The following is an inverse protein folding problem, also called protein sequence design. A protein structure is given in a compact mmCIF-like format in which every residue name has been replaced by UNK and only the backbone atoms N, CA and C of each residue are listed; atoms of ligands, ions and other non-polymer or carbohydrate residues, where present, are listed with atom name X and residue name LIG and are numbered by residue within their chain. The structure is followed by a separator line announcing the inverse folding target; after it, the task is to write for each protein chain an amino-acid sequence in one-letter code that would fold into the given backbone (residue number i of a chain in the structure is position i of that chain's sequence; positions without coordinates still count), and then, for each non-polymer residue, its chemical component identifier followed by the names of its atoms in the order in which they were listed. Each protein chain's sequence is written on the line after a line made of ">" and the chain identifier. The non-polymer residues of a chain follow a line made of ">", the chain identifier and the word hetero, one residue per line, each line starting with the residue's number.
data_IF_600292085343
#
_entry.id   IF_600292085343
#
_cell.length_a   1.000
_cell.length_b   1.000
_cell.length_c   1.000
_cell.angle_alpha   90.00
_cell.angle_beta   90.00
_cell.angle_gamma   90.00
#
_symmetry.space_group_name_H-M   'P 1'
#
loop_
_entity.id
_entity.type
_entity.pdbx_description
1 polymer ?
#
# COMPACT_ATOMS: atom_id res chain seq x y z
N UNK A 1 22.72 14.26 7.91
CA UNK A 1 23.18 13.61 7.72
C UNK A 1 23.85 12.68 8.66
N UNK A 2 23.88 11.42 8.56
CA UNK A 2 24.59 10.58 9.74
C UNK A 2 25.87 11.13 10.31
N UNK A 3 26.31 11.17 11.28
CA UNK A 3 27.41 10.92 11.81
C UNK A 3 27.95 10.15 13.01
N UNK A 4 28.83 9.88 13.23
CA UNK A 4 29.46 9.20 14.41
C UNK A 4 29.88 9.93 15.53
N UNK A 5 29.55 11.22 15.39
CA UNK A 5 29.87 12.15 16.21
C UNK A 5 28.54 12.48 17.18
N UNK A 6 29.03 11.61 18.45
CA UNK A 6 27.50 11.87 19.44
C UNK A 6 26.72 12.93 19.85
N UNK A 7 28.05 14.08 19.75
CA UNK A 7 27.72 15.37 20.41
C UNK A 7 27.12 16.23 19.24
N UNK A 8 27.20 15.77 18.19
CA UNK A 8 26.63 16.48 16.80
C UNK A 8 25.31 16.93 16.95
N UNK A 9 24.69 18.31 17.17
CA UNK A 9 23.56 19.08 17.19
C UNK A 9 22.32 18.15 15.85
N UNK A 10 21.30 17.52 16.00
CA UNK A 10 20.03 16.94 15.55
C UNK A 10 19.99 18.31 14.17
N UNK A 11 20.48 18.23 12.96
CA UNK A 11 19.56 19.19 12.28
C UNK A 11 17.91 19.31 11.65
N UNK A 12 17.62 20.26 12.50
CA UNK A 12 16.00 20.33 12.06
C UNK A 12 15.84 20.44 10.82
N UNK A 13 15.23 19.74 10.33
CA UNK A 13 14.30 19.56 9.13
C UNK A 13 13.08 19.39 9.32
N UNK A 14 12.08 20.42 9.02
CA UNK A 14 10.84 20.23 8.85
C UNK A 14 10.25 19.23 8.35
N UNK A 15 9.25 18.43 8.85
CA UNK A 15 8.51 17.33 8.43
C UNK A 15 9.40 16.33 8.69
N UNK A 16 10.61 16.09 8.81
CA UNK A 16 11.66 14.92 8.76
C UNK A 16 11.04 13.47 9.49
N UNK A 17 10.31 13.98 10.66
CA UNK A 17 10.00 12.76 12.14
C UNK A 17 8.68 12.19 10.81
N UNK A 18 7.72 13.40 10.09
CA UNK A 18 6.32 12.84 9.61
C UNK A 18 7.12 11.64 8.80
N UNK A 19 8.20 12.08 7.56
CA UNK A 19 8.03 11.28 7.23
C UNK A 19 8.74 10.36 7.53
N UNK A 20 9.69 10.23 8.32
CA UNK A 20 10.02 8.51 8.86
C UNK A 20 9.17 8.11 9.51
N UNK A 21 8.47 8.87 10.08
CA UNK A 21 6.80 7.82 10.96
C UNK A 21 6.15 7.16 9.78
N UNK A 22 6.19 7.94 8.51
CA UNK A 22 5.60 7.34 7.70
C UNK A 22 6.13 6.41 7.19
N UNK A 23 7.12 6.67 6.64
CA UNK A 23 7.73 5.46 5.86
C UNK A 23 8.20 4.11 6.76
N UNK A 24 8.28 4.65 8.33
CA UNK A 24 8.36 2.96 9.16
C UNK A 24 7.23 2.25 9.10
N UNK A 25 5.83 2.90 9.35
CA UNK A 25 4.19 2.75 9.22
C UNK A 25 4.39 1.92 7.98
N UNK A 26 4.41 2.54 6.60
CA UNK A 26 3.92 2.04 5.99
C UNK A 26 4.82 0.74 5.26
N UNK A 27 6.20 0.59 5.97
CA UNK A 27 7.54 -0.86 5.40
C UNK A 27 6.60 -1.94 6.62
N UNK A 28 6.09 -1.67 7.51
CA UNK A 28 5.42 -2.50 8.52
C UNK A 28 3.77 -2.88 7.77
N UNK A 29 3.38 -2.27 6.88
CA UNK A 29 1.92 -2.36 6.64
C UNK A 29 2.08 -3.75 5.14
N UNK A 30 3.41 -2.70 4.19
CA UNK A 30 4.03 -3.60 3.06
C UNK A 30 4.39 -5.05 3.38
N UNK A 31 5.36 -5.23 4.51
CA UNK A 31 5.38 -6.28 4.98
C UNK A 31 4.42 -7.20 5.32
N UNK A 32 3.86 -7.00 5.87
CA UNK A 32 2.10 -7.56 6.13
C UNK A 32 1.76 -8.26 5.05
N UNK A 33 1.72 -6.92 4.03
CA UNK A 33 0.84 -7.49 2.67
C UNK A 33 1.81 -8.52 2.11
N UNK A 34 3.44 -8.19 2.00
CA UNK A 34 4.14 -9.35 1.42
C UNK A 34 3.92 -11.47 1.94
N UNK A 35 3.93 -10.91 3.62
CA UNK A 35 3.70 -11.91 3.97
C UNK A 35 2.36 -12.69 3.63
N UNK A 36 1.42 -12.15 3.51
CA UNK A 36 -0.05 -12.41 3.20
C UNK A 36 -0.45 -12.90 2.02
N UNK A 37 0.09 -12.21 0.95
CA UNK A 37 0.25 -12.28 -0.49
C UNK A 37 0.26 -13.46 -0.97
N UNK A 38 1.05 -15.02 -0.78
CA UNK A 38 0.65 -15.96 -0.91
C UNK A 38 -0.56 -16.69 -1.02
N UNK A 39 -1.00 -16.34 0.22
CA UNK A 39 -2.88 -16.62 0.03
C UNK A 39 -3.36 -15.78 -0.79
N UNK A 40 -3.46 -14.59 -1.30
CA UNK A 40 -4.19 -14.24 -2.39
C UNK A 40 -3.94 -15.04 -3.58
N UNK A 41 -2.72 -15.34 -3.83
CA UNK A 41 -2.37 -16.47 -4.58
C UNK A 41 -3.10 -17.65 -5.06
N UNK A 42 -2.99 -18.10 -3.59
CA UNK A 42 -3.73 -19.73 -3.92
C UNK A 42 -5.38 -19.50 -3.78
N UNK A 43 -5.97 -18.21 -3.55
CA UNK A 43 -7.48 -18.05 -3.88
C UNK A 43 -7.93 -17.61 -5.03
N UNK A 44 -6.65 -17.51 -5.42
CA UNK A 44 -7.37 -17.13 -7.02
C UNK A 44 -6.89 -18.35 -7.60
N UNK A 45 -5.90 -19.53 -8.14
CA UNK A 45 -5.66 -20.30 -8.48
C UNK A 45 -6.27 -21.97 -7.95
N UNK A 46 -6.04 -21.96 -6.48
CA UNK A 46 -6.30 -23.02 -5.93
C UNK A 46 -7.20 -22.90 -5.04
N UNK A 47 -8.76 -22.59 -5.48
CA UNK A 47 -9.69 -22.39 -4.54
C UNK A 47 -10.96 -23.54 -4.16
N UNK A 48 -10.46 -24.77 -4.76
CA UNK A 48 -10.74 -25.96 -3.86
C UNK A 48 -10.05 -26.61 -2.94
N UNK A 49 -8.58 -26.01 -2.61
CA UNK A 49 -8.25 -25.96 -1.68
C UNK A 49 -7.93 -24.93 -0.41
N UNK A 50 -8.66 -23.93 -0.53
CA UNK A 50 -8.62 -22.94 0.43
C UNK A 50 -9.02 -23.56 1.89
N UNK A 51 -8.60 -23.41 2.84
CA UNK A 51 -8.82 -23.88 4.14
C UNK A 51 -9.28 -22.30 5.07
N UNK A 52 -9.93 -22.37 6.08
CA UNK A 52 -10.35 -20.82 6.94
C UNK A 52 -9.22 -20.21 7.23
N UNK A 53 -8.09 -21.19 7.48
CA UNK A 53 -6.85 -20.24 7.73
C UNK A 53 -6.46 -19.17 6.37
N UNK A 54 -6.64 -19.82 5.51
CA UNK A 54 -6.15 -19.44 4.02
C UNK A 54 -6.66 -18.34 4.19
N UNK A 55 -8.27 -18.26 4.04
CA UNK A 55 -8.97 -17.56 3.77
C UNK A 55 -9.04 -15.91 4.94
N UNK A 56 -8.50 -16.51 6.10
CA UNK A 56 -8.33 -15.25 7.02
C UNK A 56 -6.71 -14.46 6.58
N UNK A 57 -5.74 -14.98 5.69
CA UNK A 57 -4.73 -14.65 5.25
C UNK A 57 -5.22 -13.57 4.97
N UNK A 58 -6.23 -14.05 3.55
CA UNK A 58 -6.46 -13.46 2.28
C UNK A 58 -6.80 -12.12 2.56
N UNK A 59 -7.70 -11.87 4.08
CA UNK A 59 -8.48 -10.83 4.78
C UNK A 59 -7.38 -10.22 5.26
N UNK A 60 -6.29 -10.22 6.03
CA UNK A 60 -5.35 -9.97 6.40
C UNK A 60 -4.68 -9.03 5.11
N UNK A 61 -4.32 -10.13 4.10
CA UNK A 61 -3.45 -9.28 2.87
C UNK A 61 -4.19 -7.64 2.71
N UNK A 62 -5.53 -8.23 2.28
CA UNK A 62 -6.40 -7.10 1.82
C UNK A 62 -6.38 -6.07 2.73
N UNK A 63 -6.26 -6.45 4.42
CA UNK A 63 -6.62 -4.81 5.25
C UNK A 63 -4.82 -4.74 5.48
N UNK A 64 -4.26 -5.26 5.26
CA UNK A 64 -2.73 -4.61 5.38
C UNK A 64 -2.66 -4.02 3.94
N UNK A 65 -3.20 -4.06 3.02
CA UNK A 65 -3.04 -2.90 1.88
C UNK A 65 -4.00 -1.61 1.57
N UNK A 66 -4.47 -1.48 2.57
CA UNK A 66 -5.25 -0.28 3.42
C UNK A 66 -4.14 1.35 3.66
N UNK A 67 -4.56 2.11 3.54
CA UNK A 67 -4.17 3.47 4.10
C UNK A 67 -2.81 3.55 4.69
N UNK A 68 -1.55 2.99 3.68
CA UNK A 68 -0.20 3.49 3.77
C UNK A 68 0.18 4.93 4.03
N UNK A 69 0.78 5.30 5.43
CA UNK A 69 0.60 6.78 5.79
C UNK A 69 2.20 7.82 4.56
N UNK A 70 2.23 6.79 3.71
CA UNK A 70 2.71 7.79 2.55
C UNK A 70 2.56 8.19 1.47
N UNK A 71 1.25 7.81 1.13
CA UNK A 71 0.07 8.12 0.53
C UNK A 71 -0.58 9.32 1.29
N UNK A 72 -0.93 9.32 2.23
CA UNK A 72 -1.54 10.25 3.48
C UNK A 72 -0.58 11.41 4.01
N UNK A 73 -1.41 12.52 3.95
CA UNK A 73 -0.77 13.83 4.76
C UNK A 73 -0.17 13.70 6.15
N UNK A 74 0.53 14.53 5.98
CA UNK A 74 1.55 15.25 5.16
C UNK A 74 2.64 14.58 4.15
N UNK A 75 2.70 13.29 4.17
CA UNK A 75 3.87 13.10 3.16
C UNK A 75 2.84 13.12 2.27
N UNK A 76 1.97 12.82 1.53
CA UNK A 76 1.82 12.93 0.30
C UNK A 76 1.84 14.48 -0.60
N UNK A 77 2.47 15.80 0.29
CA UNK A 77 3.13 16.67 -0.05
C UNK A 77 4.10 16.92 -0.30
N UNK A 78 4.69 15.78 -0.03
CA UNK A 78 6.60 15.68 -0.11
C UNK A 78 7.15 14.61 -0.45
N UNK A 79 6.06 13.98 -1.65
CA UNK A 79 7.00 13.06 -2.48
C UNK A 79 8.17 12.53 -2.26
N UNK A 80 8.74 14.40 -3.03
CA UNK A 80 10.02 13.73 -3.49
C UNK A 80 11.12 13.62 -2.45
N UNK A 81 10.83 13.19 -0.78
CA UNK A 81 11.61 13.04 0.12
C UNK A 81 11.08 11.77 0.44
N UNK A 82 10.46 10.78 -0.20
CA UNK A 82 9.93 9.27 0.37
C UNK A 82 11.33 8.54 -1.21
N UNK A 83 12.20 7.89 -0.57
CA UNK A 83 13.39 7.33 -1.28
C UNK A 83 12.29 6.22 -2.24
N UNK A 84 12.89 5.72 -3.45
CA UNK A 84 12.38 4.24 -3.77
C UNK A 84 11.04 4.74 -4.48
N UNK A 85 10.92 6.11 -5.14
CA UNK A 85 9.52 6.53 -5.67
C UNK A 85 8.98 5.21 -6.46
N UNK A 86 10.21 5.03 -7.23
CA UNK A 86 9.55 3.74 -8.42
C UNK A 86 9.26 2.16 -7.26
N UNK A 87 9.57 1.69 -6.76
CA UNK A 87 9.24 0.98 -5.71
C UNK A 87 7.74 1.22 -4.83
N UNK A 88 7.51 2.36 -4.71
CA UNK A 88 6.19 2.47 -3.76
C UNK A 88 5.16 2.73 -5.02
N UNK A 89 5.42 3.49 -6.18
CA UNK A 89 4.61 3.40 -7.25
C UNK A 89 4.09 2.44 -8.13
N UNK A 90 4.76 1.42 -7.98
CA UNK A 90 4.39 -0.09 -8.75
C UNK A 90 4.09 -0.56 -7.71
N UNK A 91 4.40 -0.69 -6.18
CA UNK A 91 3.22 -1.70 -5.28
C UNK A 91 1.76 -0.86 -5.14
N UNK A 92 1.53 0.57 -5.13
CA UNK A 92 0.45 0.80 -4.76
C UNK A 92 -0.50 0.66 -6.33
N UNK A 93 0.10 0.32 -7.54
CA UNK A 93 -0.56 0.05 -8.52
C UNK A 93 -0.74 -1.58 -7.99
N UNK A 94 -0.26 -2.21 -7.85
CA UNK A 94 -0.27 -3.44 -7.24
C UNK A 94 -1.59 -3.68 -6.23
N UNK A 95 -1.34 -2.47 -5.64
CA UNK A 95 -2.71 -2.54 -4.25
C UNK A 95 -4.01 -2.35 -4.69
N UNK A 96 -4.12 -1.11 -5.85
CA UNK A 96 -5.54 -1.13 -6.57
C UNK A 96 -5.60 -2.14 -7.67
N UNK A 97 -5.07 -2.81 -8.35
CA UNK A 97 -4.86 -4.23 -8.73
C UNK A 97 -5.89 -4.78 -8.04
N UNK A 98 -5.54 -4.93 -6.71
CA UNK A 98 -5.64 -6.57 -5.66
C UNK A 98 -7.26 -5.63 -5.03
N UNK A 99 -7.33 -4.83 -4.90
CA UNK A 99 -8.63 -3.90 -4.31
C UNK A 99 -9.63 -4.03 -5.31
N UNK A 100 -9.15 -3.89 -6.44
CA UNK A 100 -10.09 -4.28 -7.81
C UNK A 100 -10.59 -5.69 -8.28
N UNK A 101 -9.67 -6.69 -8.22
CA UNK A 101 -9.79 -8.03 -8.11
C UNK A 101 -10.47 -8.69 -6.63
N UNK A 102 -10.78 -7.88 -5.46
CA UNK A 102 -11.39 -8.04 -4.46
C UNK A 102 -13.24 -7.87 -4.76
N UNK A 103 -13.32 -6.90 -5.42
CA UNK A 103 -14.38 -7.20 -5.85
C UNK A 103 -15.00 -7.74 -7.14
N UNK A 104 -14.19 -7.75 -7.60
CA UNK A 104 -14.59 -8.56 -9.06
C UNK A 104 -15.01 -10.63 -8.76
N UNK A 105 -13.59 -10.69 -8.32
CA UNK A 105 -13.82 -11.95 -8.30
C UNK A 105 -14.59 -12.54 -7.04
N UNK A 106 -15.10 -13.53 -7.45
CA UNK A 106 -16.36 -13.93 -6.64
C UNK A 106 -15.64 -14.83 -4.74
N UNK A 107 -14.46 -15.82 -5.32
CA UNK A 107 -14.00 -16.21 -3.75
C UNK A 107 -13.13 -15.08 -3.07
N UNK A 108 -13.12 -13.77 -3.53
CA UNK A 108 -12.01 -12.26 -2.71
C UNK A 108 -13.18 -11.91 -1.87
N UNK A 109 -14.10 -11.86 -3.25
CA UNK A 109 -15.40 -10.84 -2.36
C UNK A 109 -15.65 -11.50 -1.16
N UNK A 110 -16.50 -12.79 -1.48
CA UNK A 110 -17.09 -13.85 -0.16
C UNK A 110 -16.15 -13.70 0.83
N UNK A 111 -14.45 -13.74 1.31
CA UNK A 111 -13.80 -13.44 1.88
C UNK A 111 -14.04 -12.25 3.06
N UNK A 112 -13.61 -11.30 1.73
CA UNK A 112 -13.72 -9.81 2.36
C UNK A 112 -15.27 -9.66 3.13
N UNK A 113 -16.13 -10.01 1.98
CA UNK A 113 -17.41 -9.82 3.16
C UNK A 113 -17.62 -10.50 4.68
N UNK A 114 -16.84 -11.77 4.51
CA UNK A 114 -17.09 -12.68 6.12
C UNK A 114 -15.93 -12.32 7.26
N UNK A 115 -14.88 -11.39 6.53
CA UNK A 115 -13.84 -11.11 7.30
C UNK A 115 -12.65 -10.30 7.70
N UNK A 116 -13.51 -9.28 6.80
CA UNK A 116 -13.08 -7.97 7.04
C UNK A 116 -14.59 -7.28 7.50
N UNK A 117 -13.75 -5.80 8.00
CA UNK A 117 -14.49 -5.25 9.16
C UNK A 117 -15.18 -4.19 8.21
N UNK A 118 -16.28 -3.92 8.45
CA UNK A 118 -17.60 -3.13 8.27
C UNK A 118 -16.85 -1.71 7.64
N UNK A 119 -15.43 -0.87 8.86
CA UNK A 119 -15.03 -0.15 7.71
C UNK A 119 -14.05 -0.12 6.72
N UNK A 120 -14.29 -1.78 6.04
CA UNK A 120 -12.87 -1.80 4.87
C UNK A 120 -13.09 -1.30 3.79
N UNK A 121 -14.53 -1.28 3.24
CA UNK A 121 -14.79 -0.61 2.15
C UNK A 121 -14.63 1.09 1.85
N UNK A 122 -15.20 1.79 3.34
CA UNK A 122 -14.78 3.02 2.92
C UNK A 122 -13.04 3.10 3.21
N UNK A 123 -13.00 2.30 3.63
CA UNK A 123 -10.73 2.50 3.97
C UNK A 123 -9.99 2.04 2.87
N UNK A 124 -10.89 1.40 1.75
CA UNK A 124 -10.42 0.60 0.67
C UNK A 124 -10.53 2.15 -0.46
N UNK A 125 -11.90 2.87 -0.58
CA UNK A 125 -11.81 3.54 -1.43
C UNK A 125 -10.94 5.00 -1.18
N UNK A 126 -10.49 5.54 0.08
CA UNK A 126 -9.98 6.33 0.64
C UNK A 126 -8.45 5.51 0.03
N UNK A 127 -7.82 4.42 0.15
CA UNK A 127 -6.72 4.06 -0.57
C UNK A 127 -6.56 4.06 -2.13
N UNK A 128 -8.01 4.19 -2.37
CA UNK A 128 -7.97 3.73 -3.73
C UNK A 128 -7.60 5.50 -3.93
N UNK A 129 -8.00 6.28 -3.74
CA UNK A 129 -8.31 7.60 -4.60
C UNK A 129 -6.71 8.08 -3.97
N UNK A 130 -6.33 8.21 -2.45
CA UNK A 130 -4.91 8.05 -2.45
C UNK A 130 -3.47 7.25 -3.20
N UNK A 131 -3.61 6.80 -3.51
CA UNK A 131 -3.12 6.00 -4.42
C UNK A 131 -3.28 6.65 -5.97
N UNK A 132 -4.25 6.52 -6.34
CA UNK A 132 -4.26 7.16 -7.71
C UNK A 132 -3.81 8.77 -7.60
N UNK A 133 -4.14 9.44 -6.47
CA UNK A 133 -3.42 10.62 -6.80
C UNK A 133 -2.25 11.26 -6.29
N UNK A 134 -1.43 9.45 -5.68
CA UNK A 134 -0.03 9.44 -5.64
C UNK A 134 0.36 9.48 -7.20
N UNK A 135 0.28 8.51 -7.60
CA UNK A 135 0.21 7.94 -9.55
C UNK A 135 0.12 9.34 -10.30
N UNK A 136 -0.85 10.47 -10.46
CA UNK A 136 -0.98 11.02 -11.08
C UNK A 136 0.00 12.21 -10.91
N UNK A 137 0.20 12.42 -9.37
CA UNK A 137 0.82 13.80 -9.28
C UNK A 137 2.04 13.75 -9.58
N UNK A 138 2.67 12.13 -9.86
CA UNK A 138 4.22 11.74 -9.93
C UNK A 138 4.13 11.22 -11.94
N UNK A 139 3.03 11.45 -12.54
CA UNK A 139 3.86 10.76 -13.69
C UNK A 139 4.12 11.84 -14.38
N UNK A 140 4.01 12.97 -14.33
CA UNK A 140 5.14 14.30 -14.85
C UNK A 140 6.70 13.89 -14.79
N UNK A 141 7.14 13.12 -13.70
CA UNK A 141 8.21 13.14 -13.17
C UNK A 141 8.98 12.01 -13.05
N UNK A 142 8.39 10.75 -13.05
CA UNK A 142 8.85 9.64 -12.87
C UNK A 142 8.11 9.00 -13.98
N UNK A 143 9.19 7.96 -14.93
CA UNK A 143 8.41 6.99 -15.66
C UNK A 143 7.69 5.63 -15.21
N UNK A 144 7.64 5.63 -14.29
CA UNK A 144 7.05 4.31 -13.45
C UNK A 144 5.51 5.05 -13.45
N UNK A 145 5.46 5.83 -12.63
CA UNK A 145 4.12 6.51 -12.58
C UNK A 145 3.08 6.78 -13.71
N UNK A 146 4.38 7.54 -14.96
CA UNK A 146 3.65 7.49 -16.23
C UNK A 146 3.03 6.21 -16.78
N UNK A 147 3.67 4.88 -16.71
CA UNK A 147 3.65 3.71 -16.96
C UNK A 147 2.14 3.35 -16.18
N UNK A 148 2.29 3.37 -15.24
CA UNK A 148 1.34 3.28 -14.18
C UNK A 148 -0.06 4.10 -14.28
N UNK A 149 0.13 5.13 -14.32
CA UNK A 149 -1.28 5.92 -15.09
C UNK A 149 -1.76 5.39 -16.47
N UNK A 150 -1.17 5.14 -16.91
CA UNK A 150 -1.68 4.72 -18.51
C UNK A 150 -2.50 3.25 -18.64
N UNK A 151 -1.76 2.68 -17.53
CA UNK A 151 -2.34 1.34 -16.82
C UNK A 151 -3.71 1.47 -16.25
N UNK A 152 -3.71 2.49 -15.42
CA UNK A 152 -5.33 3.03 -15.14
C UNK A 152 -6.09 3.88 -15.34
N UNK A 153 -5.87 4.53 -16.90
CA UNK A 153 -7.06 4.86 -17.74
C UNK A 153 -7.44 3.88 -18.59
#
# INVERSE_FOLDING_TARGET
>A
MFTADISSPSAPYPYATDVQVAMLRTRYYYTKYLLYRPAIYKALHHTNMLSTDDAKAVAECLKASLKWPIIMAPTCHRKRLVPCLFFWTQNLLGVLILLHLSQQVPVLSNIRARFCDNTFDMDATDTVNLSIAWIRDLKDVDATAEWCWNVLR
#
